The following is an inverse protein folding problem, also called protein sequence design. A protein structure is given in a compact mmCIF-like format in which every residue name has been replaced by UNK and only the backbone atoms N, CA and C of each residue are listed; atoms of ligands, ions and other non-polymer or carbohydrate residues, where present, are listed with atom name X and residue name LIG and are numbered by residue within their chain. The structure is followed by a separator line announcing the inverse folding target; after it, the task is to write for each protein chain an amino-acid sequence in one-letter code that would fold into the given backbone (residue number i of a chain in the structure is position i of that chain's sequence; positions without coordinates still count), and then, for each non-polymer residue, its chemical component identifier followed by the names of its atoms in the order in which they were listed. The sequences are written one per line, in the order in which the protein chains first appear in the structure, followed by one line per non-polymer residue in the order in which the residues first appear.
data_IF_939975536275
#
_entry.id   IF_939975536275
#
_cell.length_a   1.000
_cell.length_b   1.000
_cell.length_c   1.000
_cell.angle_alpha   90.00
_cell.angle_beta   90.00
_cell.angle_gamma   90.00
#
_symmetry.space_group_name_H-M   'P 1'
#
loop_
_entity.id
_entity.type
_entity.pdbx_description
1 polymer ?
#
# COMPACT_ATOMS: atom_id res chain seq x y z
N UNK A 1 -15.61 -16.48 5.79
CA UNK A 1 -14.84 -15.30 4.93
C UNK A 1 -14.79 -14.15 5.95
N UNK A 2 -13.40 -13.24 5.88
CA UNK A 2 -13.84 -12.15 6.63
C UNK A 2 -14.45 -11.00 6.49
N UNK A 3 -15.49 -10.99 5.20
CA UNK A 3 -16.26 -9.65 4.61
C UNK A 3 -15.35 -8.73 4.64
N UNK A 4 -14.39 -8.36 4.71
CA UNK A 4 -13.64 -6.98 4.06
C UNK A 4 -13.09 -7.38 2.94
N UNK A 5 -13.09 -5.68 2.12
CA UNK A 5 -12.56 -5.40 0.71
C UNK A 5 -11.45 -5.55 0.57
N UNK A 6 -10.88 -6.68 -0.34
CA UNK A 6 -9.71 -6.54 -0.93
C UNK A 6 -8.92 -6.26 -2.02
N UNK A 7 -7.84 -5.87 -2.31
CA UNK A 7 -7.51 -5.11 -3.48
C UNK A 7 -6.09 -5.55 -3.67
N UNK A 8 -5.86 -5.99 -5.23
CA UNK A 8 -5.11 -6.54 -6.28
C UNK A 8 -4.77 -5.51 -7.08
N UNK A 9 -4.00 -4.48 -7.08
CA UNK A 9 -3.69 -3.41 -8.63
C UNK A 9 -3.39 -4.39 -9.30
N UNK A 10 -3.52 -3.92 -10.93
CA UNK A 10 -3.67 -4.41 -11.87
C UNK A 10 -2.52 -5.12 -12.38
N UNK A 11 -2.25 -5.88 -12.70
CA UNK A 11 -0.94 -6.65 -13.39
C UNK A 11 -0.73 -7.22 -12.27
N UNK A 12 0.45 -6.44 -11.93
CA UNK A 12 1.56 -7.19 -10.84
C UNK A 12 1.02 -7.64 -9.38
N UNK A 13 -0.22 -6.69 -8.91
CA UNK A 13 -0.75 -6.75 -8.11
C UNK A 13 -1.94 -8.50 -7.64
N UNK A 14 -2.90 -8.27 -8.72
CA UNK A 14 -2.74 -9.80 -9.52
C UNK A 14 -1.89 -10.92 -9.79
N UNK A 15 -1.51 -10.63 -10.49
CA UNK A 15 -0.26 -11.78 -10.05
C UNK A 15 0.21 -12.24 -9.31
N UNK A 16 0.75 -11.33 -8.19
CA UNK A 16 1.08 -11.83 -6.70
C UNK A 16 -0.10 -12.34 -6.27
N UNK A 17 -1.71 -12.03 -5.89
CA UNK A 17 -2.06 -12.92 -5.47
C UNK A 17 -2.72 -14.50 -6.42
N UNK A 18 -2.33 -14.54 -7.60
CA UNK A 18 -2.68 -15.92 -8.26
C UNK A 18 -1.30 -16.67 -7.61
N UNK A 19 -0.35 -16.16 -7.39
CA UNK A 19 0.84 -17.11 -7.67
C UNK A 19 1.19 -17.38 -5.71
N UNK A 20 1.12 -16.36 -5.35
CA UNK A 20 1.15 -16.29 -3.58
C UNK A 20 0.09 -16.20 -2.96
N UNK A 21 -0.91 -16.02 -3.10
CA UNK A 21 -2.23 -16.08 -2.29
C UNK A 21 -2.64 -15.07 -1.64
N UNK A 22 -2.11 -13.76 -1.69
CA UNK A 22 -2.32 -12.31 -0.82
C UNK A 22 -2.53 -11.40 -1.29
N UNK A 23 -3.59 -10.81 -1.02
CA UNK A 23 -3.94 -9.26 -1.22
C UNK A 23 -2.85 -7.89 -1.02
N UNK A 24 -2.86 -6.92 -1.66
CA UNK A 24 -2.16 -6.13 -1.90
C UNK A 24 -2.13 -4.96 -0.57
N UNK A 25 -3.83 -4.43 -0.75
CA UNK A 25 -4.36 -4.03 0.43
C UNK A 25 -5.84 -4.23 1.33
N UNK A 26 -5.85 -4.02 1.84
CA UNK A 26 -7.40 -4.49 2.91
C UNK A 26 -8.01 -2.92 3.69
N UNK A 27 -9.41 -3.17 3.09
CA UNK A 27 -9.98 -1.94 3.64
C UNK A 27 -10.83 -2.57 5.08
N UNK A 28 -10.59 -2.07 5.88
CA UNK A 28 -10.74 -1.93 7.67
C UNK A 28 -11.53 -0.85 8.25
N UNK A 29 -12.92 -0.35 8.08
CA UNK A 29 -13.11 0.90 8.14
C UNK A 29 -13.30 2.23 7.57
N UNK A 30 -12.11 2.61 8.37
CA UNK A 30 -11.84 3.77 8.37
C UNK A 30 -10.59 3.78 7.72
N UNK A 31 -9.50 2.64 7.67
CA UNK A 31 -8.25 2.19 7.52
C UNK A 31 -8.08 1.50 6.26
N UNK A 32 -7.27 1.61 5.90
CA UNK A 32 -6.44 1.13 4.77
C UNK A 32 -5.06 0.28 5.13
N UNK A 33 -4.97 -0.86 5.34
CA UNK A 33 -3.64 -1.48 5.48
C UNK A 33 -3.28 -2.42 4.50
N UNK A 34 -2.15 -1.59 3.88
CA UNK A 34 -1.08 -1.87 2.79
C UNK A 34 -0.29 -3.54 3.13
N UNK A 35 -0.55 -4.53 2.22
CA UNK A 35 1.49 -5.41 2.51
C UNK A 35 2.47 -5.06 2.41
N UNK A 36 3.60 -5.13 2.40
CA UNK A 36 5.01 -5.07 1.93
C UNK A 36 5.04 -4.46 1.10
N UNK A 37 5.66 -3.15 0.54
CA UNK A 37 6.03 -2.81 -0.66
C UNK A 37 7.19 -2.72 -1.17
N UNK A 38 7.95 -3.68 -1.77
CA UNK A 38 9.43 -3.24 -2.01
C UNK A 38 9.38 -2.92 -3.67
N UNK A 39 10.39 -2.66 -4.12
CA UNK A 39 11.02 -1.87 -5.75
C UNK A 39 10.35 -2.92 -6.59
N UNK A 40 10.17 -4.71 -6.71
CA UNK A 40 9.84 -5.32 -8.00
C UNK A 40 7.90 -4.80 -7.29
N UNK A 41 7.78 -4.12 -8.54
CA UNK A 41 6.37 -4.47 -8.62
C UNK A 41 5.69 -5.61 -9.89
N UNK A 42 5.79 -5.80 -11.04
CA UNK A 42 5.98 -7.01 -11.36
C UNK A 42 6.73 -8.03 -11.65
N UNK A 43 6.53 -8.94 -12.25
CA UNK A 43 7.35 -10.60 -12.36
C UNK A 43 8.52 -10.23 -11.79
N UNK A 44 9.07 -11.38 -11.09
CA UNK A 44 10.68 -11.53 -11.02
C UNK A 44 11.72 -11.44 -11.79
N UNK A 45 11.43 -11.38 -13.09
CA UNK A 45 12.64 -11.04 -14.19
C UNK A 45 12.77 -9.66 -14.66
N UNK A 46 11.86 -8.68 -13.85
CA UNK A 46 11.74 -6.91 -14.04
C UNK A 46 13.20 -6.51 -13.08
N UNK A 47 13.90 -6.31 -14.03
CA UNK A 47 15.10 -5.00 -12.92
C UNK A 47 14.75 -4.48 -12.01
N UNK A 48 15.55 -5.27 -11.08
CA UNK A 48 15.38 -3.66 -9.62
C UNK A 48 16.47 -3.03 -9.73
N UNK A 49 15.94 -1.41 -9.30
CA UNK A 49 16.80 -0.44 -9.41
C UNK A 49 17.81 -1.11 -8.77
N UNK A 50 18.99 -0.25 -9.62
CA UNK A 50 20.50 -0.74 -9.40
C UNK A 50 20.71 -0.16 -7.72
N UNK A 51 20.63 0.56 -6.85
CA UNK A 51 20.92 1.15 -5.82
C UNK A 51 19.49 1.04 -4.71
N UNK A 52 20.10 1.06 -3.41
CA UNK A 52 19.00 0.63 -1.90
C UNK A 52 18.50 2.08 -2.24
N UNK A 53 18.78 3.18 -2.47
CA UNK A 53 18.28 4.59 -2.35
C UNK A 53 17.13 4.18 -3.77
N UNK A 54 17.15 3.86 -4.30
CA UNK A 54 16.50 3.88 -6.26
C UNK A 54 15.36 2.72 -5.49
N UNK A 55 15.59 1.72 -4.74
CA UNK A 55 14.62 0.61 -4.45
C UNK A 55 14.10 1.66 -3.16
N UNK A 56 14.22 2.05 -2.57
CA UNK A 56 13.53 2.49 -1.30
C UNK A 56 12.77 3.80 -2.22
N UNK A 57 12.76 4.99 -3.52
CA UNK A 57 12.14 5.45 -4.32
C UNK A 57 11.11 5.30 -4.84
N UNK A 58 11.42 3.67 -5.27
CA UNK A 58 10.42 2.86 -6.03
C UNK A 58 9.33 2.19 -5.07
N UNK A 59 10.05 1.80 -3.53
CA UNK A 59 9.06 0.86 -3.08
C UNK A 59 7.79 2.19 -2.75
N UNK A 60 8.27 3.37 -1.98
CA UNK A 60 7.25 4.57 -2.03
C UNK A 60 6.83 4.68 -2.76
N UNK A 61 6.71 4.73 -4.51
CA UNK A 61 5.91 4.66 -5.29
C UNK A 61 4.71 3.62 -5.34
N UNK A 62 5.37 2.66 -5.12
CA UNK A 62 4.76 1.20 -4.85
C UNK A 62 3.28 1.55 -4.12
N UNK A 63 4.00 1.93 -2.52
CA UNK A 63 2.82 2.39 -1.99
C UNK A 63 2.04 3.34 -2.05
N UNK A 64 2.40 4.04 -2.80
CA UNK A 64 1.44 5.29 -3.07
C UNK A 64 0.09 4.95 -4.09
N UNK A 65 0.41 4.11 -5.05
CA UNK A 65 -0.53 2.81 -6.07
C UNK A 65 -0.95 2.30 -5.12
N UNK A 66 -0.52 1.80 -4.47
CA UNK A 66 -1.23 0.61 -3.31
C UNK A 66 -2.38 1.06 -2.92
N UNK A 67 -1.87 2.35 -2.19
CA UNK A 67 -3.19 2.95 -1.48
C UNK A 67 -4.41 3.73 -2.39
N UNK A 68 -3.92 4.65 -3.21
CA UNK A 68 -4.73 5.19 -4.13
C UNK A 68 -5.65 3.77 -5.46
N UNK A 69 -5.53 2.52 -5.22
CA UNK A 69 -6.10 1.67 -5.76
C UNK A 69 -7.10 1.04 -4.87
N UNK A 70 -6.77 1.26 -3.25
CA UNK A 70 -7.63 0.89 -2.15
C UNK A 70 -8.45 2.21 -2.01
N UNK A 71 -8.28 2.76 -2.90
CA UNK A 71 -9.79 4.21 -2.84
C UNK A 71 -9.15 5.00 -1.87
N UNK A 72 -7.62 5.10 -1.75
CA UNK A 72 -7.39 6.41 -0.39
C UNK A 72 -6.78 7.08 -1.92
N UNK A 73 -5.94 8.18 -0.77
CA UNK A 73 -5.57 9.57 -1.33
C UNK A 73 -4.03 9.42 -1.80
N UNK A 74 -3.11 8.12 -1.38
CA UNK A 74 -1.67 8.05 -0.90
C UNK A 74 -1.36 8.11 0.26
N UNK A 75 0.28 8.41 0.18
CA UNK A 75 0.93 9.09 1.52
C UNK A 75 0.61 10.25 2.45
N UNK A 76 -0.08 11.01 2.26
CA UNK A 76 -0.91 12.25 2.23
C UNK A 76 -1.64 11.95 3.87
N UNK A 77 -2.48 10.07 3.85
CA UNK A 77 -3.39 9.56 4.42
C UNK A 77 -2.61 8.95 5.65
N UNK A 78 -0.93 8.38 5.14
CA UNK A 78 -0.98 7.22 6.12
C UNK A 78 -0.01 7.78 7.31
N UNK A 79 -0.47 7.02 8.20
CA UNK A 79 0.11 7.69 9.37
C UNK A 79 0.84 6.82 10.76
N UNK A 80 0.78 5.03 10.20
CA UNK A 80 2.08 4.28 10.57
C UNK A 80 2.86 3.36 9.28
N UNK A 81 4.22 3.53 9.54
CA UNK A 81 4.85 2.99 9.13
C UNK A 81 5.89 1.74 9.55
N UNK A 82 6.26 0.79 9.05
CA UNK A 82 6.85 0.05 9.30
C UNK A 82 7.96 -0.64 8.07
N UNK A 83 9.28 -0.24 8.58
CA UNK A 83 10.41 -0.66 7.15
C UNK A 83 11.28 -1.71 7.51
N UNK A 84 11.56 -2.62 6.40
CA UNK A 84 12.75 -4.07 6.72
C UNK A 84 13.64 -3.52 5.88
N UNK A 85 14.94 -3.54 6.52
CA UNK A 85 16.04 -3.36 5.42
C UNK A 85 17.03 -4.52 5.58
N UNK A 86 17.87 -5.06 4.38
CA UNK A 86 18.59 -5.11 4.73
C UNK A 86 19.73 -5.17 4.53
N UNK A 87 20.02 -3.72 4.19
CA UNK A 87 21.10 -2.92 4.37
C UNK A 87 20.54 -1.60 5.29
N UNK A 88 21.16 -1.72 6.22
CA UNK A 88 20.53 -0.58 7.35
C UNK A 88 21.71 1.03 7.43
N UNK A 89 22.08 1.09 5.77
CA UNK A 89 23.19 2.28 6.36
C UNK A 89 22.93 3.58 6.28
N UNK A 90 23.43 4.54 6.86
CA UNK A 90 23.06 5.70 6.79
C UNK A 90 22.41 6.55 5.24
N UNK A 91 22.83 6.04 4.05
CA UNK A 91 22.01 5.99 2.82
C UNK A 91 20.64 5.57 2.55
N UNK A 92 20.45 4.78 3.67
CA UNK A 92 18.98 4.15 3.77
C UNK A 92 17.93 4.91 4.48
N UNK A 93 18.35 5.79 5.44
CA UNK A 93 17.90 6.34 6.44
C UNK A 93 18.25 7.45 5.80
N UNK A 94 18.65 8.28 5.22
CA UNK A 94 18.20 9.85 4.44
C UNK A 94 17.04 9.48 3.28
N UNK A 95 17.78 7.93 2.54
CA UNK A 95 16.44 7.79 1.67
C UNK A 95 15.02 7.74 2.08
N UNK A 96 14.64 7.19 3.79
CA UNK A 96 13.47 7.08 3.99
C UNK A 96 12.77 8.34 4.76
N UNK A 97 13.65 9.16 5.45
CA UNK A 97 13.89 10.87 5.44
C UNK A 97 13.25 11.59 4.23
N UNK A 98 14.18 11.44 3.51
CA UNK A 98 14.12 12.32 2.39
C UNK A 98 12.81 12.36 1.63
N UNK A 99 12.00 10.84 1.67
CA UNK A 99 10.72 10.74 1.29
C UNK A 99 9.81 10.66 1.95
N UNK A 100 9.43 10.61 3.06
CA UNK A 100 9.00 11.20 4.37
C UNK A 100 8.23 12.51 3.93
N UNK A 101 9.32 13.64 3.80
CA UNK A 101 9.70 14.84 3.42
C UNK A 101 8.83 15.11 2.14
N UNK A 102 8.79 14.33 1.17
CA UNK A 102 8.80 14.79 0.21
C UNK A 102 7.20 14.61 0.12
N UNK A 103 6.28 12.85 0.27
CA UNK A 103 5.17 12.15 0.38
C UNK A 103 4.21 12.87 1.51
N UNK A 104 4.77 13.12 2.57
CA UNK A 104 4.00 13.82 3.81
C UNK A 104 4.35 15.15 4.39
N UNK A 105 4.61 16.30 3.44
CA UNK A 105 5.02 17.45 3.57
C UNK A 105 3.84 17.95 4.90
N UNK A 106 2.76 17.41 5.31
CA UNK A 106 2.20 18.07 6.04
C UNK A 106 2.03 17.77 7.29
N UNK A 107 2.49 16.46 7.32
CA UNK A 107 2.65 16.03 8.74
C UNK A 107 3.80 14.72 8.98
N UNK A 108 4.16 13.65 10.21
CA UNK A 108 5.11 12.55 10.23
C UNK A 108 4.07 11.91 10.64
N UNK A 109 4.44 10.46 10.49
CA UNK A 109 3.76 9.00 10.70
C UNK A 109 4.32 8.72 11.95
N UNK A 110 4.13 7.45 13.06
CA UNK A 110 4.90 7.25 13.24
C UNK A 110 5.73 5.63 12.68
N UNK A 111 6.86 5.92 13.10
CA UNK A 111 7.96 4.62 11.77
C UNK A 111 8.43 3.63 12.78
N UNK A 112 8.42 2.77 12.45
CA UNK A 112 9.29 1.51 13.19
C UNK A 112 10.25 1.13 12.00
N UNK A 113 11.56 1.05 11.89
CA UNK A 113 12.72 0.73 11.30
C UNK A 113 13.61 -0.65 11.83
N UNK A 114 13.73 -1.75 11.30
CA UNK A 114 14.10 -2.84 11.88
C UNK A 114 15.31 -3.73 10.21
N UNK A 115 16.13 -3.70 10.59
CA UNK A 115 17.13 -4.88 10.34
C UNK A 115 17.29 -6.28 9.99
N UNK A 116 17.16 -6.69 8.93
CA UNK A 116 15.88 -8.26 8.43
C UNK A 116 17.08 -9.07 8.03
N UNK A 117 17.24 -10.21 7.63
CA UNK A 117 18.41 -11.25 7.26
C UNK A 117 17.78 -11.09 5.89
N UNK A 118 16.66 -11.06 5.24
CA UNK A 118 16.30 -10.94 4.03
C UNK A 118 14.81 -10.73 4.15
N UNK A 119 14.54 -10.13 2.68
CA UNK A 119 12.88 -10.23 2.31
C UNK A 119 12.33 -10.82 0.96
N UNK A 120 11.22 -11.45 0.75
CA UNK A 120 10.70 -11.78 -0.48
C UNK A 120 11.50 -12.20 -1.40
N UNK A 121 12.40 -11.78 -2.22
CA UNK A 121 13.35 -11.86 -3.23
C UNK A 121 14.79 -11.42 -2.98
N UNK A 122 15.45 -12.05 -3.17
CA UNK A 122 16.64 -12.16 -3.16
C UNK A 122 17.23 -10.94 -3.38
N UNK A 123 17.05 -10.21 -4.38
CA UNK A 123 17.83 -9.46 -4.23
C UNK A 123 17.11 -7.64 -3.81
N UNK A 124 15.78 -7.77 -3.48
CA UNK A 124 15.21 -7.11 -2.71
C UNK A 124 16.03 -6.58 -1.19
N UNK A 125 16.31 -5.13 -1.31
CA UNK A 125 17.18 -4.21 -0.18
C UNK A 125 15.94 -3.95 0.84
N UNK A 126 14.77 -3.58 0.44
CA UNK A 126 13.79 -2.84 1.48
C UNK A 126 12.50 -3.38 0.91
N UNK A 127 11.68 -3.09 2.46
CA UNK A 127 10.16 -3.39 2.29
C UNK A 127 9.67 -2.22 3.43
N UNK A 128 8.50 -1.83 2.58
CA UNK A 128 7.73 -0.81 3.40
C UNK A 128 6.62 -1.32 3.97
N UNK A 129 5.48 -1.60 5.07
CA UNK A 129 4.32 -1.75 5.03
C UNK A 129 3.86 -0.28 5.31
N UNK A 130 2.36 0.22 5.57
CA UNK A 130 2.05 1.28 5.67
C UNK A 130 0.47 1.07 6.78
N UNK A 131 -0.17 1.57 7.31
CA UNK A 131 -1.54 1.81 7.19
C UNK A 131 -2.23 2.78 7.15
N UNK A 132 -2.98 3.65 6.43
CA UNK A 132 -3.83 4.97 6.22
C UNK A 132 -4.73 4.76 6.50
N UNK A 133 -5.11 6.49 7.29
CA UNK A 133 -6.27 6.42 7.77
C UNK A 133 -7.45 7.56 6.40
N UNK A 134 -8.35 6.96 6.12
CA UNK A 134 -9.26 7.63 5.14
C UNK A 134 -10.82 7.20 5.06
N UNK A 135 -11.30 8.07 6.75
CA UNK A 135 -12.40 8.46 7.27
C UNK A 135 -13.37 9.11 6.10
N UNK A 136 -13.43 9.82 5.13
CA UNK A 136 -13.92 10.58 4.26
C UNK A 136 -14.38 9.36 3.19
N UNK A 137 -13.26 8.64 2.70
CA UNK A 137 -13.48 7.39 1.73
C UNK A 137 -14.44 6.59 2.21
N UNK A 138 -13.91 6.14 3.67
CA UNK A 138 -15.04 5.25 4.04
C UNK A 138 -16.61 5.90 4.11
N UNK A 139 -17.03 7.04 4.84
CA UNK A 139 -18.50 7.55 4.42
C UNK A 139 -18.80 7.68 3.00
N UNK A 140 -17.97 8.04 1.97
CA UNK A 140 -18.48 7.47 0.45
C UNK A 140 -18.80 5.88 0.05
N UNK A 141 -17.74 5.39 0.73
CA UNK A 141 -18.39 3.91 0.42
C UNK A 141 -19.39 3.08 1.28
N UNK A 142 -19.53 3.80 2.51
CA UNK A 142 -21.08 3.62 2.91
C UNK A 142 -21.96 4.19 2.35
N UNK A 143 -22.29 5.11 1.66
CA UNK A 143 -23.10 6.03 1.34
C UNK A 143 -23.81 4.87 0.17
N UNK A 144 -22.94 4.83 -1.12
CA UNK A 144 -22.90 4.09 -2.08
C UNK A 144 -23.49 2.82 -1.71
N UNK A 145 -22.98 2.03 -1.32
CA UNK A 145 -24.16 0.70 -0.23
C UNK A 145 -24.97 0.99 -0.17
N UNK A 146 -25.60 1.74 0.63
CA UNK A 146 -26.86 2.33 0.74
C UNK A 146 -27.73 2.74 0.12
N UNK A 147 -27.44 3.97 -0.83
CA UNK A 147 -28.04 4.64 -1.98
C UNK A 147 -28.29 3.47 -3.02
N UNK A 148 -27.46 2.31 -3.31
CA UNK A 148 -27.84 1.78 -3.95
C UNK A 148 -28.75 0.33 -4.01
N UNK A 149 -29.21 0.36 -2.47
CA UNK A 149 -30.38 -0.12 -1.93
C UNK A 149 -31.76 0.44 -2.23
N UNK A 150 -31.76 1.48 -2.48
CA UNK A 150 -32.47 2.65 -2.16
C UNK A 150 -33.73 2.03 -3.95
N UNK A 151 -32.92 2.23 -5.08
CA UNK A 151 -33.42 2.57 -6.52
C UNK A 151 -34.20 1.09 -6.77
N UNK A 152 -34.25 -0.01 -6.23
CA UNK A 152 -34.36 -1.59 -6.39
C UNK A 152 -35.97 -2.08 -5.91
N UNK A 153 -36.57 -0.92 -5.35
CA UNK A 153 -37.83 -1.05 -4.76
C UNK A 153 -39.33 -0.57 -5.27
N UNK A 154 -39.13 0.30 -6.80
CA UNK A 154 -40.23 0.92 -7.49
C UNK A 154 -40.81 0.33 -8.85
N UNK A 155 -40.23 -0.90 -8.99
CA UNK A 155 -40.52 -1.29 -10.30
C UNK A 155 -41.63 -2.39 -10.31
N UNK A 156 -42.50 -2.98 -9.86
CA UNK A 156 -43.76 -4.02 -9.54
C UNK A 156 -45.05 -3.99 -8.71
N UNK A 157 -45.72 -3.04 -9.87
CA UNK A 157 -47.26 -3.60 -9.57
C UNK A 157 -47.38 -2.27 -10.72
N UNK A 158 -48.23 -2.47 -11.87
CA UNK A 158 -48.70 -1.59 -12.71
C UNK A 158 -49.56 -3.05 -13.91
#
# INVERSE_FOLDING_TARGET
MSGLQYYAYPTAGEEKLKQHGYSQAVRVGDRIECAGQGARLGSPQQPLPPTLTQQIDQAFSNVQLNLQHAGGLGWSQVFRVNSYHVDMSDDALAAMTRNFKKWMPHHAPIWTCVGVERLGDQEMKVEIEVVALDGEGAERAREAREGGRGEGKEKGEG
#
